data_IF_229020562095
#
_entry.id   IF_229020562095
#
_cell.length_a   1.000
_cell.length_b   1.000
_cell.length_c   1.000
_cell.angle_alpha   90.00
_cell.angle_beta   90.00
_cell.angle_gamma   90.00
#
_symmetry.space_group_name_H-M   'P 1'
#
loop_
_entity.id
_entity.type
_entity.pdbx_description
1 polymer ?
#
# COMPACT_ATOMS: atom_id res chain seq x y z
N UNK A 1 -54.01 -24.20 -14.94
CA UNK A 1 -52.64 -23.31 -14.21
C UNK A 1 -51.29 -23.75 -14.56
N UNK A 2 -51.17 -23.20 -15.69
CA UNK A 2 -49.81 -22.68 -15.84
C UNK A 2 -48.66 -22.19 -15.48
N UNK A 3 -48.14 -23.00 -14.37
CA UNK A 3 -47.07 -22.03 -13.30
C UNK A 3 -45.55 -21.75 -14.52
N UNK A 4 -45.48 -20.28 -15.45
CA UNK A 4 -44.47 -20.02 -15.50
C UNK A 4 -43.09 -20.24 -14.77
N UNK A 5 -42.08 -21.23 -15.12
CA UNK A 5 -41.17 -20.83 -14.69
C UNK A 5 -40.56 -20.32 -15.50
N UNK A 6 -40.29 -18.76 -14.99
CA UNK A 6 -39.20 -17.94 -15.54
C UNK A 6 -37.64 -18.28 -15.23
N UNK A 7 -36.80 -18.56 -15.59
CA UNK A 7 -35.62 -18.84 -15.86
C UNK A 7 -34.64 -17.57 -15.43
N UNK A 8 -33.78 -17.81 -14.39
CA UNK A 8 -33.37 -17.17 -13.20
C UNK A 8 -31.40 -16.90 -13.75
N UNK A 9 -31.47 -16.90 -15.09
CA UNK A 9 -30.83 -17.14 -15.98
C UNK A 9 -29.81 -15.43 -15.93
N UNK A 10 -30.26 -14.13 -15.64
CA UNK A 10 -29.90 -13.06 -15.53
C UNK A 10 -28.84 -12.39 -14.78
N UNK A 11 -29.38 -12.86 -13.55
CA UNK A 11 -28.30 -12.55 -12.44
C UNK A 11 -26.75 -12.74 -12.19
N UNK A 12 -26.38 -13.66 -12.78
CA UNK A 12 -25.44 -14.23 -12.67
C UNK A 12 -24.04 -13.61 -13.32
N UNK A 13 -24.13 -13.17 -14.58
CA UNK A 13 -23.53 -12.43 -15.77
C UNK A 13 -23.67 -10.97 -15.33
N UNK A 14 -24.26 -10.42 -14.43
CA UNK A 14 -23.98 -9.00 -13.51
C UNK A 14 -22.88 -8.71 -12.72
N UNK A 15 -23.11 -9.84 -11.68
CA UNK A 15 -22.32 -9.52 -10.30
C UNK A 15 -20.69 -10.20 -10.99
N UNK A 16 -20.75 -11.02 -12.01
CA UNK A 16 -19.06 -11.44 -12.34
C UNK A 16 -18.79 -10.09 -13.15
N UNK A 17 -19.33 -9.16 -14.31
CA UNK A 17 -18.64 -7.83 -14.72
C UNK A 17 -18.34 -7.02 -14.11
N UNK A 18 -19.07 -6.63 -12.45
CA UNK A 18 -19.11 -5.86 -11.60
C UNK A 18 -17.67 -6.21 -10.49
N UNK A 19 -17.60 -7.44 -10.59
CA UNK A 19 -16.85 -7.73 -9.18
C UNK A 19 -15.05 -7.68 -10.26
N UNK A 20 -15.32 -7.74 -11.74
CA UNK A 20 -14.24 -7.29 -12.90
C UNK A 20 -13.97 -5.82 -12.49
N UNK A 21 -14.67 -4.87 -12.73
CA UNK A 21 -14.59 -3.89 -12.75
C UNK A 21 -14.26 -3.08 -11.39
N UNK A 22 -14.45 -3.58 -10.48
CA UNK A 22 -14.23 -2.88 -9.04
C UNK A 22 -13.10 -3.79 -8.74
N UNK A 23 -12.63 -4.68 -9.21
CA UNK A 23 -11.13 -5.41 -9.27
C UNK A 23 -10.10 -4.47 -9.69
N UNK A 24 -10.32 -3.81 -11.10
CA UNK A 24 -9.37 -3.15 -11.73
C UNK A 24 -9.63 -1.72 -11.34
N UNK A 25 -10.35 -1.17 -10.94
CA UNK A 25 -10.56 0.56 -10.01
C UNK A 25 -9.46 0.01 -8.54
N UNK A 26 -9.76 -0.94 -7.72
CA UNK A 26 -9.02 -1.76 -6.84
C UNK A 26 -7.33 -1.70 -7.13
N UNK A 27 -6.83 -2.21 -8.43
CA UNK A 27 -5.81 -2.01 -8.65
C UNK A 27 -5.80 -0.88 -9.02
N UNK A 28 -5.99 -0.23 -9.59
CA UNK A 28 -5.00 1.31 -9.90
C UNK A 28 -5.31 2.12 -8.71
N UNK A 29 -6.06 1.73 -7.98
CA UNK A 29 -6.07 2.80 -6.63
C UNK A 29 -4.51 2.43 -5.62
N UNK A 30 -4.62 1.04 -5.79
CA UNK A 30 -3.55 -0.22 -4.90
C UNK A 30 -2.00 0.83 -5.15
N UNK A 31 -2.12 0.86 -6.94
CA UNK A 31 -0.59 1.42 -7.86
C UNK A 31 -0.69 2.73 -7.51
N UNK A 32 -1.25 3.65 -7.41
CA UNK A 32 -1.50 4.80 -6.89
C UNK A 32 -1.31 5.26 -5.26
N UNK A 33 -1.49 4.45 -4.79
CA UNK A 33 -1.56 4.39 -3.36
C UNK A 33 0.24 4.40 -3.05
N UNK A 34 0.65 3.39 -3.83
CA UNK A 34 1.62 2.88 -3.75
C UNK A 34 2.42 4.02 -4.19
N UNK A 35 2.69 4.25 -5.09
CA UNK A 35 3.01 5.27 -5.29
C UNK A 35 3.38 6.89 -4.57
N UNK A 36 1.97 6.92 -4.44
CA UNK A 36 2.14 8.26 -3.13
C UNK A 36 2.40 7.89 -2.28
N UNK A 37 2.64 6.87 -1.28
CA UNK A 37 3.74 6.31 -0.45
C UNK A 37 4.73 6.11 -0.72
N UNK A 38 5.40 5.25 -1.25
CA UNK A 38 6.86 5.23 -2.14
C UNK A 38 7.23 6.88 -2.50
N UNK A 39 6.38 7.84 -3.11
CA UNK A 39 7.20 9.19 -3.43
C UNK A 39 7.08 9.69 -2.07
N UNK A 40 6.35 9.53 -1.52
CA UNK A 40 6.51 10.86 0.19
C UNK A 40 7.71 9.98 0.96
N UNK A 41 7.97 8.59 1.11
CA UNK A 41 9.12 7.99 1.42
C UNK A 41 10.24 8.53 1.19
N UNK A 42 10.44 8.47 -0.19
CA UNK A 42 11.96 9.24 -0.95
C UNK A 42 11.77 10.50 -0.52
N UNK A 43 10.97 11.37 -0.79
CA UNK A 43 11.07 12.69 -0.87
C UNK A 43 11.55 13.46 0.78
N UNK A 44 10.73 12.63 1.56
CA UNK A 44 11.09 12.89 2.99
C UNK A 44 12.46 12.35 3.46
N UNK A 45 13.33 11.21 2.95
CA UNK A 45 14.25 10.62 3.11
C UNK A 45 15.44 11.42 2.49
N UNK A 46 15.09 11.82 1.28
CA UNK A 46 16.22 12.92 0.12
C UNK A 46 15.90 14.20 0.66
N UNK A 47 14.68 15.33 1.57
CA UNK A 47 14.58 16.28 1.86
C UNK A 47 15.13 16.28 3.24
N UNK A 48 15.32 15.55 4.35
CA UNK A 48 16.19 15.30 5.57
C UNK A 48 17.94 15.07 5.14
N UNK A 49 18.08 14.57 4.52
CA UNK A 49 19.35 14.54 3.60
C UNK A 49 20.14 15.29 2.84
N UNK A 50 19.41 16.28 1.88
CA UNK A 50 19.65 17.66 1.45
C UNK A 50 20.17 18.58 2.77
N UNK A 51 19.05 18.38 3.83
CA UNK A 51 18.98 19.62 4.90
C UNK A 51 20.27 19.41 5.50
N UNK A 52 20.46 18.18 5.90
CA UNK A 52 22.14 17.93 6.09
C UNK A 52 23.10 18.08 5.57
N UNK A 53 23.20 18.01 4.06
CA UNK A 53 24.44 18.64 3.23
C UNK A 53 24.91 17.07 2.35
N UNK A 54 23.85 15.99 2.95
CA UNK A 54 24.65 14.88 2.29
C UNK A 54 24.21 14.52 1.05
N UNK A 55 24.69 14.66 0.09
CA UNK A 55 24.98 14.52 -1.56
C UNK A 55 24.30 12.68 -1.74
N UNK A 56 23.24 12.50 -2.93
CA UNK A 56 22.80 11.76 -3.08
C UNK A 56 22.17 11.70 -5.03
N UNK A 57 22.08 10.49 -5.21
CA UNK A 57 21.09 10.24 -6.53
C UNK A 57 20.16 9.46 -6.24
N UNK A 58 18.57 10.21 -6.83
CA UNK A 58 17.35 9.53 -6.47
C UNK A 58 17.56 8.35 -7.96
N UNK A 59 17.59 7.34 -7.42
CA UNK A 59 16.74 6.64 -8.65
C UNK A 59 15.73 6.52 -8.68
N UNK A 60 14.49 5.63 -9.67
CA UNK A 60 13.27 4.75 -9.74
C UNK A 60 13.06 4.06 -8.68
N UNK A 61 14.24 3.67 -8.39
CA UNK A 61 14.07 2.31 -7.78
C UNK A 61 14.74 2.52 -5.87
N UNK A 62 15.62 3.19 -5.84
CA UNK A 62 16.31 3.70 -4.92
C UNK A 62 16.93 5.23 -4.67
N UNK A 63 17.73 5.42 -3.64
CA UNK A 63 17.97 6.60 -3.42
C UNK A 63 19.47 5.84 -2.88
N UNK A 64 20.76 6.76 -3.27
CA UNK A 64 21.67 6.27 -3.49
C UNK A 64 22.48 7.31 -2.96
N UNK A 65 23.34 7.50 -1.54
CA UNK A 65 24.24 8.45 -0.65
C UNK A 65 25.51 8.28 -1.73
N UNK A 66 26.33 9.23 -1.78
CA UNK A 66 27.33 9.48 -2.17
C UNK A 66 28.80 9.64 -0.91
N UNK A 67 28.44 9.35 -0.34
CA UNK A 67 28.98 9.27 1.74
C UNK A 67 29.75 8.09 1.71
N UNK A 68 31.02 8.22 2.16
CA UNK A 68 31.50 7.04 2.50
C UNK A 68 30.57 6.48 4.00
N UNK A 69 31.39 4.91 4.29
CA UNK A 69 30.90 4.99 5.49
C UNK A 69 31.49 5.15 6.52
N UNK A 70 32.55 5.68 6.28
CA UNK A 70 33.05 6.06 7.64
C UNK A 70 32.68 7.68 7.86
N UNK A 71 32.16 8.61 6.90
CA UNK A 71 31.60 10.18 7.05
C UNK A 71 30.51 10.09 7.36
N UNK A 72 29.44 8.83 7.83
CA UNK A 72 28.17 8.79 8.12
C UNK A 72 28.32 8.97 10.02
N UNK A 73 27.85 10.17 10.34
CA UNK A 73 27.17 10.58 11.76
C UNK A 73 25.86 9.75 12.25
N UNK A 74 26.18 9.12 13.47
CA UNK A 74 25.07 8.41 13.96
C UNK A 74 23.44 9.56 13.74
N UNK A 75 23.77 10.38 14.30
CA UNK A 75 22.34 11.31 14.35
C UNK A 75 21.94 11.49 12.56
N UNK A 76 22.43 11.77 11.70
CA UNK A 76 22.33 11.83 10.29
C UNK A 76 21.80 10.47 9.71
N UNK A 77 22.36 9.36 10.46
CA UNK A 77 22.02 7.99 9.92
C UNK A 77 19.96 7.63 10.67
N UNK A 78 20.31 8.53 11.83
CA UNK A 78 18.94 7.40 12.21
C UNK A 78 17.72 9.00 11.63
N UNK A 79 18.42 9.90 11.18
CA UNK A 79 17.56 11.33 10.93
C UNK A 79 17.12 11.14 9.15
N UNK A 80 17.94 10.49 8.12
CA UNK A 80 17.75 10.35 6.88
C UNK A 80 16.77 9.09 6.98
N UNK A 81 17.37 7.70 7.14
CA UNK A 81 16.62 6.72 6.96
C UNK A 81 15.63 6.40 8.31
N UNK A 82 15.00 7.38 9.01
CA UNK A 82 13.86 7.67 9.71
C UNK A 82 12.86 8.49 9.55
N UNK A 83 12.97 9.23 8.09
CA UNK A 83 12.50 10.07 7.74
C UNK A 83 11.41 9.60 7.10
N UNK A 84 11.78 8.78 5.66
CA UNK A 84 11.01 7.57 5.26
C UNK A 84 9.72 7.40 5.60
N UNK A 85 9.92 6.60 6.48
CA UNK A 85 9.02 5.55 7.42
C UNK A 85 7.91 6.29 8.04
N UNK A 86 8.34 7.07 9.00
CA UNK A 86 7.50 8.23 9.85
C UNK A 86 6.74 8.99 9.48
N UNK A 87 7.30 9.40 8.08
CA UNK A 87 6.46 9.94 6.98
C UNK A 87 5.66 9.46 6.22
N UNK A 88 5.50 7.92 6.32
CA UNK A 88 4.49 6.59 5.64
C UNK A 88 3.85 6.29 7.14
N UNK A 89 4.33 6.64 8.22
CA UNK A 89 3.73 6.55 9.57
C UNK A 89 2.08 7.16 9.81
N UNK A 90 3.12 8.74 9.79
CA UNK A 90 2.11 10.10 9.33
C UNK A 90 0.60 10.01 8.78
N UNK A 91 1.24 9.47 7.29
CA UNK A 91 0.13 9.67 5.88
C UNK A 91 -0.44 8.73 6.23
N UNK A 92 0.01 7.03 6.76
CA UNK A 92 -1.30 5.90 7.10
C UNK A 92 -2.24 6.87 8.49
N UNK A 93 -1.91 7.43 9.23
CA UNK A 93 -2.47 7.55 10.54
C UNK A 93 -3.74 8.87 9.67
N UNK A 94 -3.09 9.79 9.04
CA UNK A 94 -3.96 10.84 8.63
C UNK A 94 -5.12 10.22 7.39
N UNK A 95 -4.34 9.44 6.80
CA UNK A 95 -5.32 8.51 5.75
C UNK A 95 -6.41 8.10 6.58
N UNK A 96 -6.38 7.42 7.43
CA UNK A 96 -7.09 6.69 8.47
C UNK A 96 -8.26 7.52 9.03
N UNK A 97 -7.41 8.04 9.73
CA UNK A 97 -8.42 9.78 10.32
C UNK A 97 -9.60 10.13 9.10
N UNK A 98 -8.69 10.41 8.08
CA UNK A 98 -9.63 11.15 7.45
C UNK A 98 -11.27 10.20 6.74
N UNK A 99 -10.62 8.75 6.51
CA UNK A 99 -11.71 7.68 5.93
C UNK A 99 -12.38 8.05 7.47
N UNK A 100 -11.98 7.59 8.42
CA UNK A 100 -13.19 7.57 9.13
C UNK A 100 -14.03 8.57 9.33
N UNK A 101 -13.50 9.74 9.65
CA UNK A 101 -14.01 10.81 9.91
C UNK A 101 -14.94 11.56 8.59
N UNK A 102 -14.28 11.38 7.28
CA UNK A 102 -15.06 12.59 6.47
C UNK A 102 -15.58 11.30 5.22
N UNK A 103 -14.73 9.99 5.57
CA UNK A 103 -15.02 9.64 3.60
C UNK A 103 -15.93 8.34 3.98
N UNK A 104 -15.84 7.88 5.36
CA UNK A 104 -16.84 6.25 5.40
C UNK A 104 -18.28 6.30 4.71
N UNK A 105 -18.90 7.25 5.12
CA UNK A 105 -20.21 7.44 4.47
C UNK A 105 -20.50 8.02 3.09
N UNK A 106 -19.35 8.55 2.57
CA UNK A 106 -19.23 8.76 1.31
C UNK A 106 -19.50 7.78 0.44
N UNK A 107 -20.04 8.18 -1.07
CA UNK A 107 -19.86 7.68 -2.02
C UNK A 107 -18.45 7.74 -2.77
N UNK A 108 -17.99 7.02 -3.88
CA UNK A 108 -17.07 6.55 -4.41
C UNK A 108 -16.09 5.88 -4.05
N UNK A 109 -14.87 6.41 -5.47
CA UNK A 109 -13.51 5.67 -5.10
C UNK A 109 -12.69 5.99 -4.02
N UNK A 110 -12.39 7.07 -3.48
CA UNK A 110 -11.76 8.02 -2.64
C UNK A 110 -11.55 7.14 -1.34
N UNK A 111 -12.48 6.60 -0.63
CA UNK A 111 -12.34 5.95 0.64
C UNK A 111 -11.71 4.77 0.87
N UNK A 112 -11.89 3.82 -0.80
CA UNK A 112 -10.87 3.12 -1.29
C UNK A 112 -9.55 3.49 -1.81
N UNK A 113 -8.79 4.20 -1.90
CA UNK A 113 -8.01 5.16 -2.00
C UNK A 113 -6.95 5.26 -0.62
N UNK A 114 -7.97 6.08 0.05
CA UNK A 114 -7.36 5.50 1.87
C UNK A 114 -7.17 4.99 2.52
N UNK A 115 -7.75 3.99 2.08
CA UNK A 115 -7.81 2.23 2.40
C UNK A 115 -6.30 1.84 2.18
N UNK A 116 -6.24 1.29 1.03
CA UNK A 116 -4.76 1.12 0.75
C UNK A 116 -3.77 2.22 0.47
N UNK A 117 -3.78 3.45 0.90
CA UNK A 117 -3.15 4.73 1.43
C UNK A 117 -2.79 4.10 2.60
N UNK A 118 -3.73 3.86 3.65
CA UNK A 118 -3.46 3.72 5.34
C UNK A 118 -2.54 1.86 4.80
N UNK A 119 -3.03 1.72 4.10
CA UNK A 119 -1.72 0.22 4.58
C UNK A 119 -0.80 0.33 3.71
N UNK A 120 -0.51 1.12 2.91
CA UNK A 120 0.61 1.10 2.02
C UNK A 120 1.57 1.80 3.42
N UNK A 121 1.55 2.86 3.73
CA UNK A 121 1.67 3.68 4.30
C UNK A 121 2.15 3.06 5.66
N UNK A 122 1.10 2.00 6.72
CA UNK A 122 1.49 0.94 7.92
C UNK A 122 2.99 0.01 7.56
N UNK A 123 2.67 -0.39 6.02
CA UNK A 123 3.43 -1.33 5.71
C UNK A 123 4.83 -0.82 5.33
N UNK A 124 5.18 0.07 5.02
CA UNK A 124 6.62 0.91 4.71
C UNK A 124 6.81 1.76 5.67
N UNK A 125 5.88 1.32 6.90
CA UNK A 125 6.70 1.64 8.43
C UNK A 125 7.21 0.38 9.19
N UNK A 126 6.32 -0.41 9.26
CA UNK A 126 6.26 -1.84 10.12
C UNK A 126 6.45 -3.14 9.05
N UNK A 127 6.37 -3.08 8.23
CA UNK A 127 6.66 -3.90 6.61
C UNK A 127 8.14 -3.54 6.53
N UNK A 128 8.38 -2.45 6.56
CA UNK A 128 9.55 -1.55 5.84
C UNK A 128 10.62 -2.65 6.74
N UNK A 129 10.62 -2.03 8.05
CA UNK A 129 11.66 -2.42 9.17
C UNK A 129 11.71 -4.18 8.65
N UNK A 130 10.50 -4.76 8.96
CA UNK A 130 10.82 -6.53 9.01
C UNK A 130 11.85 -6.45 7.43
N UNK A 131 11.28 -6.19 6.45
CA UNK A 131 12.45 -6.40 5.24
C UNK A 131 13.25 -5.87 4.79
N UNK A 132 13.78 -4.55 5.73
CA UNK A 132 15.07 -4.09 5.84
C UNK A 132 16.10 -4.49 6.34
N UNK A 133 15.69 -5.52 7.70
CA UNK A 133 16.26 -6.21 8.69
C UNK A 133 16.95 -7.57 8.00
N UNK A 134 15.89 -8.01 6.60
CA UNK A 134 16.52 -9.36 5.96
C UNK A 134 17.62 -8.68 4.79
N UNK A 135 17.52 -7.82 4.21
CA UNK A 135 18.12 -6.96 3.68
C UNK A 135 19.83 -6.20 4.14
N UNK A 136 19.54 -5.75 5.67
CA UNK A 136 20.42 -4.90 6.13
C UNK A 136 20.53 -3.50 5.50
N UNK A 137 19.58 -2.75 4.89
CA UNK A 137 19.19 -1.96 4.20
C UNK A 137 18.21 -0.87 4.96
N UNK A 138 18.33 0.52 4.53
CA UNK A 138 17.01 1.29 4.71
C UNK A 138 17.24 2.07 6.03
N UNK A 139 15.45 0.89 6.85
CA UNK A 139 15.57 1.62 8.20
C UNK A 139 15.88 0.60 8.82
N UNK A 140 16.69 -0.32 8.78
CA UNK A 140 17.49 -1.40 9.34
C UNK A 140 18.95 -0.45 10.10
N UNK A 141 19.32 1.00 9.37
CA UNK A 141 20.48 1.39 10.05
C UNK A 141 19.86 1.84 11.32
N UNK A 142 18.14 2.24 11.02
CA UNK A 142 17.86 3.36 12.29
C UNK A 142 18.30 2.41 14.02
N UNK A 143 17.51 1.17 14.19
CA UNK A 143 17.62 0.66 15.31
C UNK A 143 18.72 0.11 15.42
N UNK A 144 20.06 -0.05 14.30
CA UNK A 144 21.32 0.10 14.76
C UNK A 144 22.10 0.43 14.95
N UNK A 145 22.07 1.48 14.68
CA UNK A 145 22.63 2.75 15.01
C UNK A 145 22.27 3.38 16.13
N UNK A 146 20.87 3.52 16.63
CA UNK A 146 20.19 4.40 17.75
C UNK A 146 20.71 3.11 18.74
N UNK A 147 20.73 1.65 18.49
CA UNK A 147 20.74 1.01 19.71
C UNK A 147 22.39 0.48 20.19
N UNK A 148 23.29 0.56 19.08
CA UNK A 148 24.62 -0.27 18.99
C UNK A 148 24.75 -1.19 19.91
N UNK A 149 23.62 -2.17 19.92
CA UNK A 149 23.89 -3.41 21.13
C UNK A 149 23.38 -4.54 19.85
N UNK A 150 24.31 -4.60 18.51
CA UNK A 150 24.64 -5.38 17.73
C UNK A 150 23.23 -5.80 16.86
N UNK A 151 22.95 -6.79 16.33
CA UNK A 151 22.19 -7.50 15.16
C UNK A 151 20.76 -7.97 15.63
N UNK A 152 20.73 -8.19 17.22
CA UNK A 152 19.79 -8.96 18.10
C UNK A 152 18.33 -7.71 18.32
N UNK A 153 19.02 -6.68 18.63
CA UNK A 153 17.98 -5.48 18.61
C UNK A 153 17.06 -5.68 17.45
N UNK A 154 17.49 -5.63 16.31
CA UNK A 154 17.24 -5.01 15.10
C UNK A 154 16.60 -6.39 14.67
N UNK A 155 16.72 -7.65 14.97
CA UNK A 155 15.69 -8.96 14.75
C UNK A 155 14.83 -8.78 14.94
N UNK A 156 14.73 -8.70 17.00
CA UNK A 156 13.92 -8.23 18.01
C UNK A 156 12.40 -7.66 17.76
N UNK A 157 13.14 -5.88 17.08
CA UNK A 157 12.41 -4.95 16.71
C UNK A 157 11.59 -5.42 15.54
N UNK A 158 12.01 -5.96 14.49
CA UNK A 158 11.39 -6.69 13.06
C UNK A 158 10.64 -7.00 13.32
N UNK A 159 10.68 -8.44 14.57
CA UNK A 159 9.77 -9.43 14.78
C UNK A 159 8.28 -8.73 15.18
N UNK A 160 8.79 -7.81 16.18
CA UNK A 160 7.92 -7.12 17.17
C UNK A 160 6.84 -6.20 15.96
N UNK A 161 7.50 -5.47 15.10
CA UNK A 161 7.05 -4.78 14.59
C UNK A 161 5.81 -5.50 13.19
N UNK A 162 6.42 -6.73 12.99
CA UNK A 162 5.97 -7.47 12.12
C UNK A 162 4.97 -8.43 12.63
N UNK A 163 4.93 -8.82 13.95
CA UNK A 163 3.76 -8.30 14.91
C UNK A 163 2.64 -7.81 14.55
N UNK A 164 2.62 -6.76 15.27
CA UNK A 164 1.72 -5.73 14.82
C UNK A 164 1.29 -5.31 13.22
N UNK A 165 1.59 -5.57 12.64
CA UNK A 165 0.95 -5.57 11.51
C UNK A 165 -0.08 -6.26 10.84
N UNK A 166 -0.08 -7.55 11.10
CA UNK A 166 -1.09 -8.74 11.07
C UNK A 166 -1.99 -7.89 12.22
N UNK A 167 -2.21 -7.29 13.18
CA UNK A 167 -3.07 -6.75 13.56
C UNK A 167 -3.57 -5.62 13.57
N UNK A 168 -3.05 -4.61 12.79
CA UNK A 168 -3.30 -3.69 12.38
C UNK A 168 -4.37 -4.06 10.96
N UNK A 169 -3.95 -5.15 10.12
CA UNK A 169 -4.69 -5.79 8.84
C UNK A 169 -5.85 -6.50 9.83
N UNK A 170 -5.97 -6.37 10.75
CA UNK A 170 -7.28 -7.64 11.49
C UNK A 170 -8.42 -6.12 11.94
N UNK A 171 -7.72 -5.57 12.39
CA UNK A 171 -8.45 -3.95 12.71
C UNK A 171 -8.66 -3.29 11.56
N UNK A 172 -8.42 -3.55 10.53
CA UNK A 172 -8.44 -2.83 9.09
C UNK A 172 -10.02 -3.56 8.19
N UNK A 173 -10.46 -4.44 8.85
CA UNK A 173 -11.58 -5.41 8.23
C UNK A 173 -12.95 -4.33 8.14
N UNK A 174 -13.31 -4.03 9.36
CA UNK A 174 -14.37 -2.14 9.13
C UNK A 174 -13.98 -1.52 7.61
N UNK A 175 -12.68 -1.38 7.67
CA UNK A 175 -12.63 0.15 6.66
C UNK A 175 -12.43 -0.50 5.65
N UNK A 176 -12.13 -1.87 5.15
CA UNK A 176 -12.20 -2.46 4.21
C UNK A 176 -13.66 -2.64 3.42
N UNK A 177 -14.26 -3.06 4.49
CA UNK A 177 -15.97 -3.39 4.00
C UNK A 177 -16.99 -2.50 3.57
N UNK A 178 -16.58 -1.13 4.61
CA UNK A 178 -16.93 0.27 4.30
C UNK A 178 -16.12 0.77 3.26
N UNK A 179 -14.82 0.83 3.15
CA UNK A 179 -14.34 1.14 1.53
C UNK A 179 -15.46 0.84 0.41
N UNK A 180 -16.14 -0.21 0.18
CA UNK A 180 -17.12 -1.10 -0.96
C UNK A 180 -18.57 0.30 -0.81
N UNK A 181 -18.75 0.09 -1.88
CA UNK A 181 -20.10 0.99 -2.10
C UNK A 181 -21.56 0.01 -2.64
N UNK A 182 -20.62 -1.23 -3.46
CA UNK A 182 -21.55 -2.12 -3.93
C UNK A 182 -22.16 -3.22 -2.88
N UNK A 183 -23.88 -2.64 -2.89
CA UNK A 183 -24.67 -3.67 -2.54
C UNK A 183 -24.63 -5.05 -2.84
N UNK A 184 -24.76 -5.38 -4.17
CA UNK A 184 -24.12 -6.85 -4.50
C UNK A 184 -23.24 -7.27 -4.08
N UNK A 185 -21.54 -6.66 -4.17
CA UNK A 185 -20.57 -7.29 -3.45
C UNK A 185 -20.63 -7.60 -2.15
N UNK A 186 -20.98 -6.87 -1.58
CA UNK A 186 -21.06 -6.66 0.03
C UNK A 186 -21.98 -7.88 0.15
N UNK A 187 -22.91 -8.46 -0.04
CA UNK A 187 -23.20 -9.71 0.65
C UNK A 187 -22.22 -10.94 0.48
N UNK A 188 -22.93 -11.36 1.97
CA UNK A 188 -22.00 -12.21 2.47
C UNK A 188 -21.78 -13.41 1.47
N UNK A 189 -22.46 -13.86 0.80
CA UNK A 189 -22.85 -14.68 -0.37
C UNK A 189 -21.61 -14.80 -1.70
N UNK A 190 -21.38 -13.42 -1.25
CA UNK A 190 -20.34 -12.90 -2.06
C UNK A 190 -18.85 -11.86 -1.59
N UNK A 191 -18.52 -12.31 -0.81
CA UNK A 191 -17.54 -12.03 0.79
C UNK A 191 -16.51 -12.67 -0.17
N UNK A 192 -16.38 -13.81 -0.28
CA UNK A 192 -15.35 -14.41 -1.02
C UNK A 192 -14.83 -13.71 -2.07
N UNK A 193 -15.58 -13.73 -3.07
CA UNK A 193 -15.29 -13.09 -4.62
C UNK A 193 -14.88 -11.79 -4.53
N UNK A 194 -15.61 -10.76 -3.38
CA UNK A 194 -15.11 -9.44 -3.37
C UNK A 194 -13.44 -9.19 -2.54
N UNK A 195 -13.43 -10.11 -1.69
CA UNK A 195 -11.87 -10.52 -1.14
C UNK A 195 -10.72 -10.65 -2.32
N UNK A 196 -11.23 -11.65 -2.69
CA UNK A 196 -10.03 -12.43 -4.00
C UNK A 196 -10.04 -10.95 -5.47
N UNK A 197 -11.25 -10.72 -5.36
CA UNK A 197 -11.25 -9.52 -6.67
C UNK A 197 -10.65 -8.43 -6.46
N UNK A 198 -10.83 -7.70 -4.94
CA UNK A 198 -10.62 -6.09 -4.35
C UNK A 198 -9.95 -6.34 -3.58
N UNK A 199 -9.49 -7.33 -2.84
CA UNK A 199 -8.23 -7.48 -2.00
C UNK A 199 -6.84 -8.05 -2.60
N UNK A 200 -6.98 -9.09 -2.93
CA UNK A 200 -5.70 -9.79 -3.31
C UNK A 200 -5.09 -9.72 -4.85
N UNK A 201 -6.58 -9.52 -5.64
CA UNK A 201 -5.54 -9.49 -6.61
C UNK A 201 -5.36 -8.29 -6.84
N UNK A 202 -5.76 -7.34 -6.42
CA UNK A 202 -4.79 -5.81 -6.53
C UNK A 202 -3.55 -5.26 -6.06
N UNK A 203 -3.46 -6.15 -5.08
CA UNK A 203 -2.23 -6.91 -4.33
C UNK A 203 -1.08 -7.87 -5.44
N UNK A 204 -1.87 -8.74 -5.97
CA UNK A 204 -0.95 -9.23 -6.74
C UNK A 204 -0.37 -8.69 -8.49
N UNK A 205 -1.69 -8.23 -9.08
CA UNK A 205 -1.57 -7.57 -10.25
C UNK A 205 -0.60 -6.12 -9.87
N UNK A 206 -1.38 -5.47 -9.00
CA UNK A 206 -0.29 -4.22 -8.91
C UNK A 206 0.58 -4.57 -8.70
N UNK A 207 1.45 -5.11 -7.83
CA UNK A 207 2.60 -5.62 -7.12
C UNK A 207 3.52 -6.08 -8.37
N UNK A 208 2.49 -6.94 -9.39
CA UNK A 208 3.46 -7.41 -11.47
C UNK A 208 3.79 -5.57 -11.67
N UNK A 209 2.76 -4.99 -11.60
CA UNK A 209 2.97 -3.98 -12.44
C UNK A 209 3.79 -3.42 -12.20
N UNK A 210 4.07 -2.66 -10.65
CA UNK A 210 4.91 -2.28 -10.22
C UNK A 210 6.70 -2.85 -10.22
N UNK A 211 6.59 -3.44 -10.56
CA UNK A 211 7.41 -4.59 -10.44
C UNK A 211 8.43 -4.33 -11.51
N UNK A 212 7.32 -4.62 -13.14
CA UNK A 212 7.34 -4.26 -14.06
C UNK A 212 7.77 -3.05 -15.03
N UNK A 213 7.28 -2.42 -14.27
CA UNK A 213 7.80 -0.58 -14.51
C UNK A 213 9.18 0.02 -13.84
N UNK A 214 9.46 -0.89 -12.73
CA UNK A 214 10.76 -1.00 -12.11
C UNK A 214 12.04 -1.82 -12.63
N UNK A 215 11.48 -2.63 -13.52
CA UNK A 215 12.63 -3.29 -14.28
C UNK A 215 13.99 -2.82 -15.20
N UNK A 216 14.91 -2.77 -15.55
CA UNK A 216 15.42 -3.97 -14.69
C UNK A 216 16.10 -3.54 -13.58
N UNK A 217 15.56 -2.21 -12.61
CA UNK A 217 16.57 -1.48 -10.96
C UNK A 217 15.83 -2.13 -10.15
N UNK A 218 15.10 -3.39 -10.25
CA UNK A 218 14.18 -3.60 -9.41
C UNK A 218 15.28 -4.63 -7.77
N UNK A 219 14.77 -3.92 -6.95
CA UNK A 219 15.84 -4.82 -6.10
C UNK A 219 15.12 -5.74 -4.92
N UNK A 220 15.79 -6.43 -4.66
CA UNK A 220 15.17 -7.16 -3.79
C UNK A 220 14.34 -7.09 -3.07
N UNK A 221 14.84 -6.26 -2.07
CA UNK A 221 14.14 -4.94 -0.65
C UNK A 221 12.46 -4.66 -1.43
N UNK A 222 12.72 -4.18 -2.42
CA UNK A 222 11.50 -3.58 -2.96
C UNK A 222 10.62 -4.85 -2.78
N UNK A 223 10.81 -5.51 -3.49
CA UNK A 223 9.74 -6.74 -3.52
C UNK A 223 9.69 -7.72 -2.42
N UNK A 224 10.75 -7.63 -1.03
CA UNK A 224 9.73 -7.80 -0.08
C UNK A 224 9.52 -6.94 0.75
N UNK A 225 9.52 -5.45 0.77
CA UNK A 225 8.42 -4.55 0.84
C UNK A 225 7.29 -4.88 0.37
N UNK A 226 6.85 -5.04 -1.13
CA UNK A 226 5.93 -5.63 -1.55
C UNK A 226 4.82 -6.90 -0.73
N UNK A 227 5.67 -7.81 -0.88
CA UNK A 227 5.75 -9.04 0.11
C UNK A 227 5.22 -9.09 1.49
N UNK A 228 5.63 -8.27 2.29
CA UNK A 228 5.29 -7.58 3.68
C UNK A 228 3.98 -7.27 3.74
N UNK A 229 3.27 -6.65 2.90
CA UNK A 229 2.27 -6.21 3.15
C UNK A 229 1.04 -7.41 3.05
N UNK A 230 1.57 -8.55 2.60
CA UNK A 230 0.72 -9.86 3.08
C UNK A 230 0.04 -9.91 4.28
N UNK A 231 1.76 -9.59 4.84
CA UNK A 231 1.19 -9.49 6.58
C UNK A 231 0.00 -9.24 7.32
N UNK A 232 -0.06 -7.98 6.47
CA UNK A 232 -1.32 -7.05 7.27
C UNK A 232 -3.23 -7.50 6.05
N UNK A 233 -2.92 -8.00 4.91
CA UNK A 233 -3.87 -8.45 3.65
C UNK A 233 -4.38 -10.13 4.34
N UNK A 234 -3.69 -10.52 4.67
CA UNK A 234 -4.36 -12.02 5.34
C UNK A 234 -5.05 -11.78 6.55
N UNK A 235 -4.78 -11.48 7.59
CA UNK A 235 -5.76 -11.63 8.80
C UNK A 235 -6.77 -10.47 8.08
N UNK A 236 -6.73 -9.27 8.02
CA UNK A 236 -7.94 -8.42 6.47
C UNK A 236 -8.82 -9.02 6.77
N UNK A 237 -8.41 -10.20 5.09
CA UNK A 237 -9.12 -10.88 4.41
C UNK A 237 -9.81 -11.82 5.67
N UNK A 238 -9.28 -12.80 7.05
CA UNK A 238 -9.96 -13.64 7.28
C UNK A 238 -11.00 -12.73 8.00
N UNK A 239 -10.54 -11.72 8.96
CA UNK A 239 -11.42 -10.72 9.73
C UNK A 239 -12.76 -10.12 8.91
N UNK A 240 -12.18 -9.78 7.27
CA UNK A 240 -13.85 -9.32 7.05
C UNK A 240 -14.13 -11.07 6.36
N UNK A 241 -14.22 -11.90 6.29
CA UNK A 241 -14.62 -13.28 6.07
C UNK A 241 -15.61 -14.10 7.59
N UNK A 242 -14.95 -12.95 8.44
CA UNK A 242 -16.01 -13.18 9.94
C UNK A 242 -17.09 -11.93 9.95
N UNK A 243 -16.78 -11.22 9.60
CA UNK A 243 -18.18 -9.92 9.77
C UNK A 243 -19.49 -10.34 8.62
N UNK A 244 -20.09 -9.98 9.48
CA UNK A 244 -21.80 -9.86 9.40
C UNK A 244 -22.11 -8.68 8.79
N UNK A 245 -21.46 -7.89 8.62
CA UNK A 245 -21.75 -6.49 7.93
C UNK A 245 -22.39 -6.82 6.87
N UNK A 246 -23.15 -6.42 6.52
CA UNK A 246 -24.07 -6.36 4.78
C UNK A 246 -24.24 -4.76 4.11
N UNK A 247 -24.18 -3.81 5.02
CA UNK A 247 -24.54 -2.70 4.56
C UNK A 247 -24.42 -1.17 4.66
N UNK A 248 -23.27 -0.30 3.64
CA UNK A 248 -22.51 0.53 4.11
C UNK A 248 -23.35 1.99 3.60
N UNK A 249 -23.61 1.96 2.58
CA UNK A 249 -24.68 2.65 2.20
C UNK A 249 -26.28 2.71 1.47
N UNK A 250 -27.01 3.65 1.89
CA UNK A 250 -28.54 3.87 1.41
C UNK A 250 -28.79 3.55 -0.06
N UNK A 251 -27.81 4.37 -0.79
CA UNK A 251 -27.83 4.59 -2.09
C UNK A 251 -26.19 3.92 -2.80
N UNK A 252 -26.17 2.62 -3.39
CA UNK A 252 -24.89 2.43 -4.22
C UNK A 252 -24.71 3.35 -5.48
N UNK A 253 -23.43 3.67 -5.34
CA UNK A 253 -23.25 4.40 -6.95
C UNK A 253 -23.64 2.81 -8.50
N UNK A 254 -23.11 3.34 -9.29
CA UNK A 254 -22.79 2.31 -10.72
C UNK A 254 -21.59 2.09 -10.80
N UNK A 255 -21.18 1.03 -10.87
CA UNK A 255 -20.13 0.32 -11.14
C UNK A 255 -19.70 0.58 -12.08
N UNK A 256 -18.24 1.60 -12.45
CA UNK A 256 -17.68 1.91 -13.83
C UNK A 256 -16.27 2.43 -12.94
N UNK A 257 -15.80 1.60 -14.80
CA UNK A 257 -14.21 2.00 -14.70
C UNK A 257 -13.26 2.94 -14.94
N UNK A 258 -13.01 3.78 -13.61
CA UNK A 258 -12.64 4.75 -13.63
C UNK A 258 -11.11 5.11 -14.64
N UNK A 259 -11.56 5.48 -15.72
CA UNK A 259 -10.43 5.70 -16.70
C UNK A 259 -9.17 6.36 -16.48
N UNK A 260 -10.13 8.25 -15.87
CA UNK A 260 -9.09 8.99 -15.12
C UNK A 260 -8.11 8.69 -14.44
N UNK A 261 -8.45 7.31 -13.63
CA UNK A 261 -7.34 6.98 -12.66
C UNK A 261 -6.18 6.30 -13.62
N UNK A 262 -6.84 5.72 -14.37
CA UNK A 262 -5.82 4.54 -15.36
C UNK A 262 -4.69 5.59 -16.13
N UNK A 263 -5.17 6.74 -16.53
CA UNK A 263 -4.63 7.38 -17.85
C UNK A 263 -3.15 8.11 -16.01
N UNK A 264 -3.71 9.05 -15.23
CA UNK A 264 -3.13 9.21 -13.75
C UNK A 264 -1.99 7.71 -13.82
N UNK A 265 -2.48 7.19 -13.53
CA UNK A 265 -1.37 6.00 -13.36
C UNK A 265 -0.18 5.86 -14.40
N UNK A 266 -0.51 5.59 -15.23
CA UNK A 266 0.36 5.59 -16.84
C UNK A 266 0.88 6.95 -16.53
N UNK A 267 0.61 7.92 -16.45
CA UNK A 267 1.61 8.87 -16.51
C UNK A 267 2.65 9.34 -15.48
N UNK A 268 2.09 8.78 -14.36
CA UNK A 268 3.08 8.79 -12.96
C UNK A 268 4.16 7.93 -13.20
N UNK A 269 3.80 6.44 -13.68
CA UNK A 269 4.37 5.69 -13.81
C UNK A 269 5.38 5.81 -15.06
N UNK A 270 5.10 6.50 -16.23
CA UNK A 270 5.86 6.24 -17.23
C UNK A 270 6.75 7.78 -17.03
N UNK A 271 6.40 9.04 -16.55
CA UNK A 271 7.14 10.06 -16.13
C UNK A 271 8.21 9.62 -15.10
N UNK A 272 8.11 8.47 -13.97
CA UNK A 272 8.78 8.38 -13.08
C UNK A 272 9.88 7.57 -13.57
N UNK A 273 9.68 6.56 -14.55
CA UNK A 273 10.72 6.30 -15.58
C UNK A 273 11.70 7.26 -16.11
N UNK A 274 10.83 7.63 -16.74
CA UNK A 274 11.69 8.84 -17.48
C UNK A 274 12.86 9.88 -16.86
N UNK A 275 11.73 10.15 -15.61
CA UNK A 275 12.91 11.44 -15.13
C UNK A 275 13.93 10.76 -13.89
N UNK A 276 13.27 9.55 -13.12
CA UNK A 276 14.17 8.60 -12.23
C UNK A 276 15.06 7.86 -13.15
N UNK A 277 15.01 7.51 -14.50
CA UNK A 277 15.72 6.25 -15.05
C UNK A 277 17.24 6.96 -15.43
N UNK A 278 17.50 8.10 -15.19
CA UNK A 278 18.74 9.12 -15.34
C UNK A 278 19.72 8.65 -13.99
N UNK A 279 18.48 9.12 -12.94
CA UNK A 279 18.75 9.38 -11.55
C UNK A 279 18.88 11.11 -11.34
N UNK A 280 18.16 11.63 -10.32
CA UNK A 280 18.06 13.14 -10.05
C UNK A 280 19.00 13.28 -9.01
N UNK A 281 20.26 14.20 -9.24
CA UNK A 281 21.40 14.77 -8.22
C UNK A 281 20.66 15.61 -7.45
N UNK A 282 21.00 15.49 -5.74
CA UNK A 282 20.78 16.10 -4.69
C UNK A 282 21.93 16.15 -3.36
N UNK A 283 21.48 17.57 -2.61
CA UNK A 283 22.37 17.51 -1.99
C UNK A 283 23.68 18.52 -2.59
#
# INVERSE_FOLDING_TARGET
MSVTSTPVSHASSDVGQKSKIAGANATLLFILAYLTADGLYRLATIGVAAALGIPGVWHFSAIRFRLADAEWWRTAVVAVYGAGPLACLALAGGAAWWFWQRARFKRGLFKQYLLWLTLHGLNLFFGALVADTFTQNGFWYVPSWLFLAGNIVNVALAFIFGLVLPVLGYLAAPLFLQSHDSRTLMRYEHRRRLLLTTLLAPWLLGSVILCLAKYPDLSVNERLHLSTLLLALLPLALACSNELFEFTIEAPQKTRLAWGLAVLMALLLGAGRVVLGHGLTFG
#
